data_IF_836022447296
#
_entry.id   IF_836022447296
#
_cell.length_a   1.000
_cell.length_b   1.000
_cell.length_c   1.000
_cell.angle_alpha   90.00
_cell.angle_beta   90.00
_cell.angle_gamma   90.00
#
_symmetry.space_group_name_H-M   'P 1'
#
loop_
_entity.id
_entity.type
_entity.pdbx_description
1 polymer ?
#
# COMPACT_ATOMS: atom_id res chain seq x y z
N UNK A 1 -34.76 -13.21 -5.42
CA UNK A 1 -33.57 -12.04 -4.07
C UNK A 1 -34.85 -11.37 -3.86
N UNK A 2 -35.24 -10.76 -2.48
CA UNK A 2 -35.60 -9.53 -1.76
C UNK A 2 -34.78 -8.95 -1.63
N UNK A 3 -35.49 -7.99 -1.74
CA UNK A 3 -34.14 -6.61 -1.41
C UNK A 3 -34.15 -6.01 0.43
N UNK A 4 -33.34 -6.25 1.30
CA UNK A 4 -33.74 -5.95 2.52
C UNK A 4 -34.22 -4.22 2.59
N UNK A 5 -34.93 -4.47 4.14
CA UNK A 5 -35.31 -3.11 4.29
C UNK A 5 -34.39 -2.42 5.25
N UNK A 6 -34.47 -1.36 5.11
CA UNK A 6 -33.22 -0.06 5.63
C UNK A 6 -33.32 -0.71 7.25
N UNK A 7 -34.39 -1.19 8.02
CA UNK A 7 -34.14 -1.18 9.03
C UNK A 7 -33.93 -2.99 9.13
N UNK A 8 -33.59 -3.79 8.46
CA UNK A 8 -32.81 -4.99 8.52
C UNK A 8 -31.51 -4.80 7.72
N UNK A 9 -31.02 -3.83 7.25
CA UNK A 9 -29.56 -3.50 6.90
C UNK A 9 -29.01 -3.12 8.22
N UNK A 10 -29.91 -1.94 9.21
CA UNK A 10 -29.21 -1.27 9.78
C UNK A 10 -29.30 -2.42 11.17
N UNK A 11 -29.77 -3.45 11.22
CA UNK A 11 -29.33 -4.61 12.53
C UNK A 11 -28.45 -5.35 11.82
N UNK A 12 -28.08 -5.59 10.30
CA UNK A 12 -26.90 -6.00 9.69
C UNK A 12 -25.72 -5.29 10.47
N UNK A 13 -25.94 -4.06 9.62
CA UNK A 13 -24.45 -3.22 10.51
C UNK A 13 -24.46 -3.16 11.69
N UNK A 14 -25.16 -3.04 13.06
CA UNK A 14 -25.14 -3.58 14.42
C UNK A 14 -24.36 -4.64 14.84
N UNK A 15 -24.76 -5.57 14.19
CA UNK A 15 -24.35 -6.70 14.22
C UNK A 15 -23.16 -7.00 13.91
N UNK A 16 -22.29 -6.36 12.78
CA UNK A 16 -20.79 -6.35 12.03
C UNK A 16 -19.98 -5.05 13.32
N UNK A 17 -20.76 -4.53 13.62
CA UNK A 17 -20.11 -3.71 14.70
C UNK A 17 -19.57 -4.09 15.68
N UNK A 18 -20.11 -5.39 16.43
CA UNK A 18 -19.58 -5.47 17.65
C UNK A 18 -18.26 -6.74 17.09
N UNK A 19 -18.58 -7.11 15.76
CA UNK A 19 -17.31 -7.94 15.61
C UNK A 19 -15.70 -7.14 15.49
N UNK A 20 -16.11 -6.26 15.73
CA UNK A 20 -14.78 -5.30 16.17
C UNK A 20 -13.67 -5.21 14.74
N UNK A 21 -13.94 -5.50 13.88
CA UNK A 21 -13.33 -4.90 12.16
C UNK A 21 -12.54 -4.14 12.07
N UNK A 22 -11.02 -4.12 12.19
CA UNK A 22 -10.45 -3.14 11.53
C UNK A 22 -9.60 -3.38 10.40
N UNK A 23 -10.06 -4.22 9.28
CA UNK A 23 -9.41 -4.34 7.92
C UNK A 23 -11.06 -3.71 7.01
N UNK A 24 -10.66 -2.63 6.46
CA UNK A 24 -11.98 -2.45 5.67
C UNK A 24 -12.44 -3.20 4.68
N UNK A 25 -11.74 -3.94 3.84
CA UNK A 25 -11.54 -4.97 2.96
C UNK A 25 -12.60 -5.87 3.53
N UNK A 26 -12.37 -6.18 4.73
CA UNK A 26 -13.26 -7.58 5.45
C UNK A 26 -14.14 -7.66 5.97
N UNK A 27 -14.77 -6.18 6.49
CA UNK A 27 -15.79 -5.53 7.03
C UNK A 27 -16.55 -5.60 5.84
N UNK A 28 -16.35 -5.66 4.88
CA UNK A 28 -17.23 -4.90 3.34
C UNK A 28 -17.63 -6.55 2.47
N UNK A 29 -16.16 -7.84 2.67
CA UNK A 29 -16.96 -8.59 2.62
C UNK A 29 -17.66 -9.28 3.35
N UNK A 30 -17.73 -9.59 4.68
CA UNK A 30 -18.45 -10.01 5.78
C UNK A 30 -20.06 -9.69 5.72
N UNK A 31 -19.72 -7.99 5.35
CA UNK A 31 -21.51 -7.32 5.07
C UNK A 31 -21.48 -7.58 3.75
N UNK A 32 -21.32 -7.76 2.56
CA UNK A 32 -21.82 -7.98 1.31
C UNK A 32 -22.53 -10.02 1.86
N UNK A 33 -21.60 -10.76 2.29
CA UNK A 33 -22.38 -12.23 2.67
C UNK A 33 -23.45 -11.83 3.62
N UNK A 34 -23.20 -11.23 4.58
CA UNK A 34 -24.40 -11.38 5.57
C UNK A 34 -25.98 -11.04 4.86
N UNK A 35 -25.78 -9.61 3.84
CA UNK A 35 -26.84 -9.31 2.70
C UNK A 35 -27.69 -10.41 1.55
N UNK A 36 -26.00 -10.59 1.18
CA UNK A 36 -26.41 -11.89 0.10
C UNK A 36 -26.97 -12.75 0.40
N UNK A 37 -27.02 -13.42 1.99
CA UNK A 37 -27.55 -14.27 2.07
C UNK A 37 -29.00 -14.32 2.99
N UNK A 38 -29.04 -13.11 3.43
CA UNK A 38 -30.12 -13.16 4.26
C UNK A 38 -31.14 -12.44 3.01
N UNK A 39 -30.80 -11.88 2.07
CA UNK A 39 -31.43 -11.71 0.34
C UNK A 39 -32.44 -13.17 0.24
N UNK A 40 -31.35 -14.01 0.12
CA UNK A 40 -32.13 -15.19 -0.52
C UNK A 40 -33.29 -16.21 0.32
N UNK A 41 -33.58 -15.41 1.18
CA UNK A 41 -34.64 -16.22 2.64
C UNK A 41 -36.02 -15.18 2.59
N UNK A 42 -36.93 -15.76 2.87
CA UNK A 42 -38.56 -15.13 3.29
C UNK A 42 -37.89 -13.94 4.57
N UNK A 43 -38.65 -12.77 4.45
CA UNK A 43 -38.97 -11.96 5.70
C UNK A 43 -39.15 -12.52 6.73
N UNK A 44 -39.99 -13.68 7.31
CA UNK A 44 -40.18 -14.18 8.55
C UNK A 44 -39.18 -14.98 9.19
N UNK A 45 -38.16 -15.32 8.39
CA UNK A 45 -37.03 -16.35 8.36
C UNK A 45 -35.51 -15.38 8.76
N UNK A 46 -35.72 -13.93 8.65
CA UNK A 46 -35.08 -12.97 8.88
C UNK A 46 -34.32 -12.79 10.34
N UNK A 47 -34.42 -13.07 11.41
CA UNK A 47 -34.01 -12.97 12.69
C UNK A 47 -33.45 -14.70 12.74
N UNK A 48 -33.98 -15.35 12.29
CA UNK A 48 -32.91 -17.02 12.55
C UNK A 48 -32.18 -16.96 12.04
N UNK A 49 -32.02 -16.29 10.73
CA UNK A 49 -31.02 -16.22 9.65
C UNK A 49 -29.41 -15.45 10.07
N UNK A 50 -30.44 -13.74 10.28
CA UNK A 50 -29.02 -13.46 11.03
C UNK A 50 -28.63 -13.81 12.38
N UNK A 51 -29.14 -14.64 13.48
CA UNK A 51 -29.03 -15.07 14.36
C UNK A 51 -27.84 -16.59 13.92
N UNK A 52 -28.09 -17.43 12.77
CA UNK A 52 -27.42 -18.50 11.93
C UNK A 52 -25.94 -17.68 11.79
N UNK A 53 -26.06 -16.57 11.25
CA UNK A 53 -25.21 -15.87 10.64
C UNK A 53 -24.12 -15.48 11.56
N UNK A 54 -24.71 -15.20 12.95
CA UNK A 54 -23.95 -14.28 13.92
C UNK A 54 -23.22 -15.13 14.73
N UNK A 55 -23.77 -16.40 14.85
CA UNK A 55 -23.36 -17.59 15.37
C UNK A 55 -22.19 -18.05 14.22
N UNK A 56 -21.99 -18.34 12.90
CA UNK A 56 -20.93 -18.40 12.08
C UNK A 56 -20.00 -17.23 11.98
N UNK A 57 -20.18 -16.24 12.03
CA UNK A 57 -19.21 -14.85 12.09
C UNK A 57 -19.10 -14.91 13.83
N UNK A 58 -18.54 -15.74 14.67
CA UNK A 58 -18.41 -14.78 15.76
C UNK A 58 -16.79 -14.32 16.55
N UNK A 59 -16.86 -13.61 16.85
CA UNK A 59 -15.73 -12.50 16.99
C UNK A 59 -14.61 -13.26 16.41
N UNK A 60 -13.89 -14.62 17.48
CA UNK A 60 -12.82 -15.12 17.06
C UNK A 60 -12.72 -15.74 15.88
N UNK A 61 -13.53 -16.10 15.14
CA UNK A 61 -13.50 -16.40 13.14
C UNK A 61 -13.09 -15.36 12.59
N UNK A 62 -13.73 -13.87 13.28
CA UNK A 62 -13.59 -12.43 11.70
C UNK A 62 -12.21 -12.37 12.59
N UNK A 63 -11.74 -12.30 13.29
CA UNK A 63 -10.40 -11.89 13.71
C UNK A 63 -9.26 -12.93 13.28
N UNK A 64 -9.69 -14.24 13.32
CA UNK A 64 -9.02 -15.02 12.35
C UNK A 64 -8.47 -14.88 10.66
N UNK A 65 -9.95 -14.40 10.36
CA UNK A 65 -9.88 -14.30 8.93
C UNK A 65 -9.11 -13.06 8.67
N UNK A 66 -8.78 -12.28 9.36
CA UNK A 66 -8.43 -11.08 9.44
C UNK A 66 -6.92 -10.85 9.30
N UNK A 67 -6.33 -11.68 10.24
CA UNK A 67 -5.23 -11.94 10.52
C UNK A 67 -4.54 -13.08 9.51
N UNK A 68 -5.30 -14.22 8.54
CA UNK A 68 -5.01 -14.93 7.63
C UNK A 68 -4.92 -13.78 6.05
N UNK A 69 -5.91 -13.03 6.46
CA UNK A 69 -5.99 -11.72 4.72
C UNK A 69 -5.03 -11.15 4.87
N UNK A 70 -4.00 -10.35 6.05
CA UNK A 70 -3.12 -9.30 6.18
C UNK A 70 -1.81 -10.35 5.45
N UNK A 71 -1.80 -11.76 6.36
CA UNK A 71 -0.79 -12.52 6.01
C UNK A 71 0.07 -12.09 4.48
N UNK A 72 -1.59 -13.14 4.07
CA UNK A 72 -1.28 -13.13 2.16
C UNK A 72 -1.66 -12.10 1.55
N UNK A 73 -2.29 -11.03 2.00
CA UNK A 73 -1.92 -9.34 1.26
C UNK A 73 -0.10 -9.09 1.18
N UNK A 74 0.29 -9.12 2.36
CA UNK A 74 1.94 -8.83 2.45
C UNK A 74 2.67 -9.88 1.68
N UNK A 75 2.28 -11.05 1.58
CA UNK A 75 2.74 -12.50 0.52
C UNK A 75 3.22 -11.49 -0.79
N UNK A 76 1.63 -11.48 -1.46
CA UNK A 76 1.29 -11.23 -2.38
C UNK A 76 1.79 -10.09 -3.07
N UNK A 77 1.56 -9.16 -2.02
CA UNK A 77 2.53 -7.55 -2.69
C UNK A 77 3.84 -7.26 -2.85
N UNK A 78 4.80 -8.30 -1.42
CA UNK A 78 5.98 -8.92 -1.89
C UNK A 78 6.21 -9.84 -3.35
N UNK A 79 5.66 -10.48 -3.18
CA UNK A 79 5.71 -11.53 -5.12
C UNK A 79 4.91 -10.19 -6.30
N UNK A 80 4.29 -9.57 -5.92
CA UNK A 80 4.10 -8.70 -7.49
C UNK A 80 4.99 -7.54 -7.45
N UNK A 81 5.57 -7.06 -6.30
CA UNK A 81 6.86 -6.16 -6.32
C UNK A 81 7.79 -5.98 -7.18
N UNK A 82 8.50 -7.63 -6.51
CA UNK A 82 9.50 -8.30 -7.29
C UNK A 82 9.16 -8.09 -8.74
N UNK A 83 8.04 -8.93 -9.06
CA UNK A 83 7.82 -9.02 -10.20
C UNK A 83 7.76 -7.93 -11.54
N UNK A 84 6.91 -6.97 -10.35
CA UNK A 84 7.35 -5.40 -11.05
C UNK A 84 8.34 -4.73 -11.31
N UNK A 85 9.42 -5.11 -10.43
CA UNK A 85 11.22 -4.65 -10.55
C UNK A 85 11.62 -5.57 -11.55
N UNK A 86 11.67 -6.71 -12.09
CA UNK A 86 11.97 -7.37 -12.60
C UNK A 86 11.24 -7.21 -14.30
N UNK A 87 10.27 -6.90 -14.33
CA UNK A 87 9.65 -6.35 -15.69
C UNK A 87 10.10 -4.96 -15.85
N UNK A 88 10.81 -4.14 -15.36
CA UNK A 88 11.04 -2.91 -15.88
C UNK A 88 12.44 -3.07 -16.60
N UNK A 89 13.20 -4.35 -16.42
CA UNK A 89 14.45 -4.81 -17.15
C UNK A 89 13.93 -5.38 -18.67
N UNK A 90 12.59 -5.79 -18.89
CA UNK A 90 12.30 -6.14 -20.36
C UNK A 90 11.76 -5.83 -21.12
N UNK A 91 11.83 -5.91 -22.20
CA UNK A 91 11.42 -5.16 -23.46
C UNK A 91 10.11 -5.16 -23.12
N UNK A 92 9.43 -3.61 -23.55
CA UNK A 92 9.56 -2.79 -24.22
C UNK A 92 10.67 -1.86 -23.35
N UNK A 93 10.16 -2.07 -21.76
CA UNK A 93 10.20 -0.93 -20.38
C UNK A 93 11.75 -0.87 -20.32
N UNK A 94 12.40 -1.54 -20.82
CA UNK A 94 14.30 -1.33 -20.58
C UNK A 94 14.50 -0.66 -21.15
N UNK A 95 13.95 0.41 -22.60
CA UNK A 95 14.36 1.33 -23.03
C UNK A 95 14.11 2.74 -22.72
N UNK A 96 13.25 2.84 -21.72
CA UNK A 96 12.90 3.57 -20.78
C UNK A 96 13.53 4.05 -19.02
N UNK A 97 13.53 2.56 -18.93
CA UNK A 97 15.18 2.71 -17.97
C UNK A 97 16.31 2.87 -18.14
N UNK A 98 16.78 2.79 -19.28
CA UNK A 98 18.14 3.14 -20.36
C UNK A 98 18.12 4.74 -20.56
N UNK A 99 16.74 4.93 -20.95
CA UNK A 99 16.40 7.08 -20.61
C UNK A 99 16.91 7.15 -19.74
N UNK A 100 16.05 6.87 -18.75
CA UNK A 100 16.47 7.78 -17.13
C UNK A 100 17.71 7.31 -16.96
N UNK A 101 18.38 6.40 -17.26
CA UNK A 101 19.69 5.83 -16.54
C UNK A 101 21.00 6.95 -17.45
N UNK A 102 20.61 6.96 -18.52
CA UNK A 102 21.41 8.14 -19.17
C UNK A 102 21.26 9.39 -18.45
N UNK A 103 20.03 9.71 -18.39
CA UNK A 103 19.93 11.06 -18.13
C UNK A 103 20.51 11.56 -16.65
N UNK A 104 20.30 10.35 -15.92
CA UNK A 104 21.18 10.12 -14.12
C UNK A 104 22.45 10.05 -14.34
N UNK A 105 23.28 9.68 -15.21
CA UNK A 105 24.64 9.42 -15.46
C UNK A 105 25.11 10.58 -16.16
N UNK A 106 24.32 11.59 -16.82
CA UNK A 106 24.62 12.94 -17.11
C UNK A 106 24.53 14.07 -15.94
N UNK A 107 23.63 14.23 -15.40
CA UNK A 107 23.52 14.63 -13.91
C UNK A 107 24.42 14.02 -13.22
N UNK A 108 24.63 13.06 -12.50
CA UNK A 108 25.79 12.34 -12.17
C UNK A 108 27.28 12.49 -12.25
N UNK A 109 27.38 13.11 -13.59
CA UNK A 109 28.66 14.01 -14.44
C UNK A 109 28.86 15.06 -13.68
N UNK A 110 27.93 16.10 -13.46
CA UNK A 110 28.05 17.28 -13.06
C UNK A 110 28.11 17.62 -11.33
N UNK A 111 28.41 16.47 -10.42
CA UNK A 111 28.40 16.26 -9.33
C UNK A 111 30.03 16.52 -9.00
N UNK A 112 29.98 17.67 -8.29
CA UNK A 112 31.39 18.00 -7.82
C UNK A 112 31.33 18.45 -6.19
N UNK A 113 30.01 18.16 -5.72
CA UNK A 113 30.16 18.26 -3.49
C UNK A 113 29.95 17.20 -3.44
N UNK A 114 29.68 16.71 -1.80
CA UNK A 114 28.99 16.06 -0.84
C UNK A 114 27.44 16.33 -1.12
N UNK A 115 27.23 18.28 -1.14
CA UNK A 115 25.99 18.37 -1.24
C UNK A 115 25.00 18.15 -2.64
N UNK A 116 25.58 18.39 -3.73
CA UNK A 116 24.84 18.20 -4.98
C UNK A 116 24.73 16.46 -5.22
N UNK A 117 25.44 15.41 -4.60
CA UNK A 117 25.46 14.22 -4.53
C UNK A 117 24.44 13.83 -3.27
N UNK A 118 24.48 14.15 -2.20
CA UNK A 118 22.66 13.96 -1.63
C UNK A 118 21.90 14.61 -2.28
N UNK A 119 21.60 15.66 -2.96
CA UNK A 119 20.40 16.15 -3.48
C UNK A 119 20.06 15.10 -4.95
N UNK A 120 21.43 14.69 -5.45
CA UNK A 120 21.13 14.01 -6.22
C UNK A 120 20.58 12.56 -5.70
N UNK A 121 20.94 12.01 -4.78
CA UNK A 121 20.32 11.03 -4.49
C UNK A 121 19.00 10.56 -3.11
N UNK A 122 18.60 11.90 -2.91
CA UNK A 122 17.48 12.46 -1.96
C UNK A 122 16.39 12.39 -2.96
N UNK A 123 16.28 12.92 -4.65
CA UNK A 123 15.62 13.43 -5.27
C UNK A 123 14.68 12.38 -5.63
N UNK A 124 14.73 11.08 -5.62
CA UNK A 124 13.58 10.18 -5.77
C UNK A 124 12.89 9.72 -4.57
N UNK A 125 13.57 9.86 -3.34
CA UNK A 125 12.88 9.71 -2.02
C UNK A 125 12.03 10.52 -1.61
N UNK A 126 12.17 12.01 -1.89
CA UNK A 126 11.12 13.16 -2.07
C UNK A 126 10.03 12.94 -2.81
N UNK A 127 10.45 12.74 -3.76
CA UNK A 127 9.17 12.25 -4.76
C UNK A 127 8.90 10.64 -4.50
N UNK A 128 8.93 9.47 -3.51
CA UNK A 128 8.54 8.79 -2.48
C UNK A 128 8.08 9.23 -1.79
N UNK A 129 7.97 10.01 -1.03
CA UNK A 129 7.58 10.77 0.27
C UNK A 129 6.40 11.12 0.27
N UNK A 130 6.32 12.38 -1.06
CA UNK A 130 5.02 12.74 -1.64
C UNK A 130 4.29 11.90 -1.82
N UNK A 131 4.62 10.98 -2.50
CA UNK A 131 3.73 9.96 -3.67
C UNK A 131 2.66 9.34 -1.91
N UNK A 132 3.88 9.14 -1.05
CA UNK A 132 3.30 8.58 0.49
C UNK A 132 2.36 9.26 1.31
N UNK A 133 2.43 10.42 1.24
CA UNK A 133 1.48 11.62 1.67
C UNK A 133 0.08 11.73 0.87
N UNK A 134 0.58 11.27 -0.12
CA UNK A 134 -0.78 11.35 -1.10
C UNK A 134 -1.56 10.14 -0.65
N UNK A 135 -1.06 8.57 -0.88
CA UNK A 135 -1.64 7.90 -0.49
C UNK A 135 -2.34 7.88 0.58
N UNK A 136 -1.94 8.12 1.76
CA UNK A 136 -2.73 8.04 3.41
C UNK A 136 -3.54 8.79 3.16
N UNK A 137 -3.44 10.16 2.42
CA UNK A 137 -4.86 11.31 2.63
C UNK A 137 -6.00 9.88 1.62
N UNK A 138 -5.91 9.43 0.04
CA UNK A 138 -6.70 9.02 -0.15
C UNK A 138 -7.05 7.63 0.53
N UNK A 139 -6.70 7.20 0.82
CA UNK A 139 -6.78 5.86 1.44
C UNK A 139 -7.49 6.57 2.85
N UNK A 140 -7.29 7.49 3.27
CA UNK A 140 -8.05 7.92 4.51
C UNK A 140 -9.67 8.41 4.18
N UNK A 141 -9.53 9.16 3.33
CA UNK A 141 -10.75 9.85 2.73
C UNK A 141 -11.95 8.34 2.43
N UNK A 142 -11.39 7.91 1.60
CA UNK A 142 -12.13 6.50 1.21
C UNK A 142 -12.40 5.06 2.41
N UNK A 143 -11.72 5.20 3.33
CA UNK A 143 -11.96 4.54 4.87
C UNK A 143 -13.22 5.56 5.29
N UNK A 144 -13.07 6.83 5.67
CA UNK A 144 -14.20 7.48 5.67
C UNK A 144 -15.53 7.45 5.37
N UNK A 145 -15.42 7.20 4.26
CA UNK A 145 -16.80 6.67 3.55
C UNK A 145 -17.68 5.67 3.73
N UNK A 146 -16.39 4.69 3.70
CA UNK A 146 -16.72 3.07 4.13
C UNK A 146 -17.30 3.10 5.76
N UNK A 147 -16.89 3.86 6.87
CA UNK A 147 -16.99 4.09 7.96
C UNK A 147 -18.04 4.61 8.42
N UNK A 148 -18.83 5.68 7.76
CA UNK A 148 -20.02 6.57 7.45
C UNK A 148 -20.84 5.56 7.35
N UNK A 149 -21.04 4.40 6.30
CA UNK A 149 -22.13 3.73 5.12
C UNK A 149 -22.37 2.95 6.37
N UNK A 150 -21.39 2.39 6.89
CA UNK A 150 -21.60 1.11 7.77
C UNK A 150 -21.79 1.46 9.41
N UNK A 151 -21.75 2.47 9.59
CA UNK A 151 -22.02 3.02 10.86
C UNK A 151 -21.17 2.56 11.86
N UNK A 152 -20.12 2.62 11.34
CA UNK A 152 -18.73 2.11 12.33
C UNK A 152 -18.09 2.64 13.43
N UNK A 153 -17.96 2.55 14.59
CA UNK A 153 -17.02 3.28 15.56
C UNK A 153 -15.46 2.92 15.47
N UNK A 154 -15.46 1.54 15.22
CA UNK A 154 -13.92 1.24 15.09
C UNK A 154 -13.11 2.20 14.23
N UNK A 155 -11.82 2.07 14.67
CA UNK A 155 -10.69 2.32 13.83
C UNK A 155 -10.35 1.59 12.58
N UNK A 156 -10.85 1.63 11.34
CA UNK A 156 -10.84 1.31 10.22
C UNK A 156 -9.52 1.35 9.61
N UNK A 157 -8.81 0.78 9.09
CA UNK A 157 -7.56 0.75 8.46
C UNK A 157 -7.77 -0.24 6.99
N UNK A 158 -7.01 0.23 5.58
CA UNK A 158 -7.22 -1.02 4.28
C UNK A 158 -5.68 -1.91 4.74
N UNK A 159 -5.96 -2.57 4.60
CA UNK A 159 -5.03 -4.07 4.90
C UNK A 159 -3.97 -4.10 3.50
N UNK A 160 -4.03 -3.09 2.40
CA UNK A 160 -3.41 -3.04 1.09
C UNK A 160 -2.50 -1.27 2.02
N UNK A 161 -3.14 -0.90 2.94
CA UNK A 161 -2.21 0.60 3.37
C UNK A 161 -0.72 0.21 4.43
N UNK A 162 -0.97 -0.48 5.16
CA UNK A 162 -0.40 -0.52 6.26
C UNK A 162 1.41 -2.08 5.20
N UNK A 163 1.18 -2.65 4.79
CA UNK A 163 2.56 -3.30 3.80
C UNK A 163 2.89 -2.69 2.73
N UNK A 164 2.36 -2.17 2.30
CA UNK A 164 2.74 -0.93 1.18
C UNK A 164 3.69 0.30 1.92
N UNK A 165 2.47 1.12 2.76
CA UNK A 165 3.94 1.86 3.67
C UNK A 165 5.00 1.36 4.13
N UNK A 166 4.85 0.05 4.92
CA UNK A 166 6.31 -0.50 5.50
C UNK A 166 7.50 -0.69 4.33
N UNK A 167 7.10 -0.57 2.84
CA UNK A 167 7.99 -1.29 1.70
C UNK A 167 8.44 0.80 1.68
N UNK A 168 7.06 1.56 1.39
CA UNK A 168 8.09 2.93 1.72
C UNK A 168 9.08 2.96 2.88
N UNK A 169 8.82 3.19 3.65
CA UNK A 169 9.48 3.52 4.83
C UNK A 169 10.85 2.79 4.96
N UNK A 170 11.32 2.10 3.72
CA UNK A 170 12.50 1.16 4.21
C UNK A 170 13.37 2.31 3.48
N UNK A 171 13.34 2.57 2.34
CA UNK A 171 14.12 3.23 1.63
C UNK A 171 14.16 4.75 2.25
N UNK A 172 13.21 5.10 2.59
CA UNK A 172 13.09 6.53 3.97
C UNK A 172 13.97 6.15 4.56
N UNK A 173 13.96 5.26 5.47
CA UNK A 173 15.09 5.10 6.69
C UNK A 173 16.07 5.20 6.43
N UNK A 174 16.96 4.89 5.09
CA UNK A 174 18.26 4.93 4.54
C UNK A 174 18.68 6.53 4.19
N UNK A 175 17.53 7.05 4.25
CA UNK A 175 17.93 8.55 3.79
C UNK A 175 18.90 9.43 4.73
N UNK A 176 18.79 8.52 6.10
CA UNK A 176 19.68 9.41 6.98
C UNK A 176 21.21 8.69 6.54
N UNK A 177 21.38 7.71 6.17
CA UNK A 177 22.47 7.24 5.93
C UNK A 177 23.17 7.72 4.44
N UNK A 178 22.09 8.31 3.59
CA UNK A 178 22.98 8.95 2.45
C UNK A 178 23.39 10.35 2.94
N UNK A 179 22.77 11.11 3.75
CA UNK A 179 23.42 12.86 4.06
C UNK A 179 25.11 12.15 4.90
N UNK A 180 25.15 11.28 5.85
CA UNK A 180 26.94 10.55 6.55
C UNK A 180 27.53 10.13 5.03
N UNK A 181 26.84 9.44 4.05
CA UNK A 181 27.85 8.56 3.51
C UNK A 181 28.07 9.77 2.20
N UNK A 182 26.90 10.94 1.86
CA UNK A 182 27.64 11.77 0.73
C UNK A 182 29.25 12.55 1.28
N UNK A 183 28.57 12.77 2.67
CA UNK A 183 30.21 14.26 3.29
C UNK A 183 31.00 12.88 3.31
N UNK A 184 31.25 11.98 3.46
CA UNK A 184 32.22 10.67 3.51
C UNK A 184 32.87 10.40 2.07
N UNK A 185 32.24 10.43 1.10
CA UNK A 185 32.29 10.18 -0.36
C UNK A 185 33.61 11.52 -0.44
N UNK A 186 33.46 12.51 -0.25
CA UNK A 186 33.99 13.65 -0.83
C UNK A 186 35.58 13.76 0.69
N UNK A 187 35.59 13.22 1.54
CA UNK A 187 36.81 13.15 2.57
C UNK A 187 38.20 12.37 1.99
N UNK A 188 38.02 11.73 0.79
CA UNK A 188 38.74 11.24 0.88
C UNK A 188 39.46 11.51 -1.12
N UNK A 189 40.51 11.54 -1.75
CA UNK A 189 40.47 11.83 -2.40
C UNK A 189 40.44 10.74 -3.64
N UNK A 190 40.15 9.33 -3.38
CA UNK A 190 40.48 7.94 -3.85
C UNK A 190 38.83 7.86 -3.83
N UNK A 191 38.60 8.58 -3.11
CA UNK A 191 36.32 8.04 -3.03
C UNK A 191 35.71 9.16 -3.75
N UNK A 192 36.49 10.40 -3.53
CA UNK A 192 35.59 11.36 -4.40
C UNK A 192 35.66 11.02 -6.10
N UNK A 193 36.97 10.81 -6.08
CA UNK A 193 36.21 10.19 -7.90
C UNK A 193 35.52 9.48 -8.20
N UNK A 194 34.96 8.38 -7.34
CA UNK A 194 33.79 7.59 -7.69
C UNK A 194 32.33 8.26 -7.35
N UNK A 195 32.47 9.07 -6.61
CA UNK A 195 31.70 9.89 -5.47
C UNK A 195 30.23 10.00 -6.66
N UNK A 196 30.17 10.39 -7.86
CA UNK A 196 29.13 10.85 -8.78
C UNK A 196 28.87 9.20 -9.58
N UNK A 197 29.48 8.83 -9.77
CA UNK A 197 28.93 7.01 -9.98
C UNK A 197 28.32 6.11 -8.83
N UNK A 198 28.84 6.39 -7.81
CA UNK A 198 27.90 5.83 -6.64
C UNK A 198 26.81 6.93 -6.24
N UNK A 199 26.40 7.61 -6.61
CA UNK A 199 25.12 8.70 -6.06
C UNK A 199 24.59 8.42 -6.94
N UNK A 200 24.76 8.35 -8.64
CA UNK A 200 24.04 8.21 -9.94
C UNK A 200 23.81 6.64 -9.50
N UNK A 201 24.67 5.62 -9.34
CA UNK A 201 23.61 4.10 -8.81
C UNK A 201 22.62 4.00 -7.78
N UNK A 202 22.91 4.95 -6.64
CA UNK A 202 21.95 4.78 -5.83
C UNK A 202 20.40 5.74 -6.28
N UNK A 203 20.68 6.94 -6.78
CA UNK A 203 19.48 7.77 -7.64
C UNK A 203 18.64 6.62 -8.23
N UNK A 204 19.37 5.90 -9.32
CA UNK A 204 19.10 4.74 -10.28
C UNK A 204 18.13 3.64 -9.48
N UNK A 205 18.58 3.14 -7.86
CA UNK A 205 18.08 2.46 -8.02
C UNK A 205 16.89 2.81 -7.20
N UNK A 206 16.76 3.94 -6.06
CA UNK A 206 15.95 4.59 -5.57
C UNK A 206 14.72 5.00 -6.59
N UNK A 207 14.52 5.43 -7.67
CA UNK A 207 13.98 5.55 -8.50
C UNK A 207 13.42 4.01 -9.17
N UNK A 208 13.98 2.88 -9.58
CA UNK A 208 13.57 1.92 -10.24
C UNK A 208 13.09 1.35 -8.81
N UNK A 209 13.51 1.52 -7.73
CA UNK A 209 12.04 0.88 -6.73
C UNK A 209 10.93 1.40 -6.42
N UNK A 210 10.99 3.10 -5.98
CA UNK A 210 9.77 4.03 -6.39
C UNK A 210 8.70 3.59 -7.41
N UNK A 211 9.35 3.77 -8.33
CA UNK A 211 8.58 3.42 -10.21
C UNK A 211 7.72 2.12 -9.52
N UNK A 212 8.37 1.14 -9.00
CA UNK A 212 7.96 -0.29 -8.98
C UNK A 212 6.59 -0.78 -8.06
N UNK A 213 7.09 0.15 -6.81
CA UNK A 213 5.83 0.44 -5.86
C UNK A 213 4.75 1.83 -6.10
N UNK A 214 4.76 2.67 -7.27
CA UNK A 214 3.76 3.21 -7.68
C UNK A 214 2.90 2.43 -8.76
N UNK A 215 3.66 1.27 -9.23
CA UNK A 215 3.19 0.84 -10.39
C UNK A 215 2.06 -0.56 -9.51
N UNK A 216 3.13 -1.04 -8.45
CA UNK A 216 2.30 -2.04 -7.38
C UNK A 216 1.10 -1.94 -7.19
N UNK A 217 0.72 -0.63 -6.42
CA UNK A 217 -0.35 0.43 -5.99
C UNK A 217 -1.13 0.68 -7.03
N UNK A 218 -0.83 0.88 -8.15
CA UNK A 218 -1.84 1.22 -9.29
C UNK A 218 -2.76 0.03 -9.45
N UNK A 219 -1.98 -1.35 -9.58
CA UNK A 219 -2.69 -2.54 -9.80
C UNK A 219 -3.45 -3.05 -8.65
N UNK A 220 -3.00 -2.99 -7.36
CA UNK A 220 -4.01 -3.07 -6.53
C UNK A 220 -4.74 -2.22 -6.33
N UNK A 221 -4.70 -0.78 -6.30
CA UNK A 221 -6.02 0.35 -6.06
C UNK A 221 -7.20 -0.41 -7.10
N UNK A 222 -7.19 -0.93 -8.42
CA UNK A 222 -8.01 -1.28 -9.12
C UNK A 222 -8.14 -2.52 -9.03
N UNK A 223 -8.09 -3.60 -8.36
CA UNK A 223 -8.72 -4.84 -7.78
C UNK A 223 -8.83 -4.92 -6.20
N UNK A 224 -8.28 -3.73 -5.53
CA UNK A 224 -9.33 -3.89 -3.97
C UNK A 224 -9.51 -2.53 -3.98
N UNK A 225 -10.71 -2.21 -3.18
CA UNK A 225 -11.18 -1.14 -2.95
C UNK A 225 -10.95 0.28 -2.33
N UNK A 226 -9.78 -0.02 -2.75
CA UNK A 226 -8.68 1.57 -3.08
C UNK A 226 -8.83 2.36 -4.00
#
# INVERSE_FOLDING_TARGET
>A
MRKLSEQELDQVKRSLAFKDLTSAEILIEVYDHYVSRLESFEELDFEAQLFELEQKFRYGYCHALQAKFNKETRKDLGKLHWQVIQRNFCLPRILYALGFMSVAFYLGSTVESGKEAAILMFSPLIILAMFHLYFLISSSLRIKTIKRSLNQKSSLKSSLLYPLSERMYLPMMMSYSIVWISDMMFATEIISNLAPQIATTFSILFFIYMISILEVWKIKSKTTLL
#
